data_IF_818400078157
#
_entry.id   IF_818400078157
#
_cell.length_a   1.000
_cell.length_b   1.000
_cell.length_c   1.000
_cell.angle_alpha   90.00
_cell.angle_beta   90.00
_cell.angle_gamma   90.00
#
_symmetry.space_group_name_H-M   'P 1'
#
loop_
_entity.id
_entity.type
_entity.pdbx_description
1 polymer ?
#
# COMPACT_ATOMS: atom_id res chain seq x y z
N UNK A 1 26.83 19.66 -71.25
CA UNK A 1 27.18 19.37 -70.01
C UNK A 1 26.65 20.57 -68.83
N UNK A 2 25.91 19.86 -68.37
CA UNK A 2 24.82 20.60 -67.85
C UNK A 2 25.07 20.67 -65.84
N UNK A 3 25.13 22.19 -66.08
CA UNK A 3 25.44 22.83 -64.64
C UNK A 3 25.95 21.83 -62.84
N UNK A 4 26.83 22.77 -62.54
CA UNK A 4 27.45 22.57 -61.11
C UNK A 4 26.07 23.12 -60.52
N UNK A 5 25.11 22.56 -59.54
CA UNK A 5 24.12 23.01 -58.41
C UNK A 5 24.82 22.59 -57.13
N UNK A 6 25.39 23.94 -56.55
CA UNK A 6 25.91 23.68 -55.15
C UNK A 6 25.09 23.58 -54.17
N UNK A 7 24.86 22.44 -53.83
CA UNK A 7 23.18 22.25 -52.35
C UNK A 7 24.27 23.06 -51.04
N UNK A 8 23.48 23.92 -50.51
CA UNK A 8 23.49 24.17 -49.47
C UNK A 8 23.04 23.77 -48.22
N UNK A 9 24.24 22.75 -47.56
CA UNK A 9 23.96 22.52 -46.16
C UNK A 9 23.37 23.18 -45.66
N UNK A 10 21.94 23.16 -45.14
CA UNK A 10 21.16 23.71 -44.40
C UNK A 10 21.66 22.94 -43.24
N UNK A 11 22.85 23.80 -42.46
CA UNK A 11 22.96 23.14 -40.84
C UNK A 11 21.78 23.94 -40.18
N UNK A 12 21.18 23.56 -39.70
CA UNK A 12 19.71 23.39 -38.76
C UNK A 12 19.33 22.60 -37.72
N UNK A 13 20.59 22.17 -37.00
CA UNK A 13 20.27 21.29 -35.85
C UNK A 13 19.90 22.22 -34.85
N UNK A 14 19.40 23.07 -34.38
CA UNK A 14 19.53 23.75 -33.48
C UNK A 14 18.94 22.29 -31.97
N UNK A 15 19.43 22.33 -30.67
CA UNK A 15 19.25 21.34 -29.68
C UNK A 15 18.00 21.01 -29.68
N UNK A 16 17.61 19.94 -29.87
CA UNK A 16 16.28 19.35 -29.60
C UNK A 16 15.54 19.34 -28.41
N UNK A 17 15.31 20.33 -27.68
CA UNK A 17 14.37 20.47 -26.71
C UNK A 17 13.90 19.16 -26.31
N UNK A 18 14.77 18.29 -25.20
CA UNK A 18 13.64 17.46 -24.93
C UNK A 18 12.44 17.94 -24.18
N UNK A 19 11.42 16.85 -24.92
CA UNK A 19 10.36 17.03 -24.82
C UNK A 19 9.84 16.25 -23.22
N UNK A 20 9.07 16.93 -22.72
CA UNK A 20 8.48 16.23 -21.35
C UNK A 20 7.90 14.47 -21.85
N UNK A 21 8.29 13.51 -21.13
CA UNK A 21 7.22 12.32 -21.55
C UNK A 21 6.26 12.03 -20.52
N UNK A 22 5.35 11.85 -20.50
CA UNK A 22 4.02 11.44 -20.42
C UNK A 22 3.59 10.22 -19.74
N UNK A 23 3.38 9.63 -18.83
CA UNK A 23 3.31 8.35 -17.61
C UNK A 23 2.09 7.63 -17.35
N UNK A 24 0.88 7.39 -18.17
CA UNK A 24 -0.28 6.77 -17.82
C UNK A 24 -0.08 5.75 -16.93
N UNK A 25 -0.26 5.22 -15.84
CA UNK A 25 -0.32 4.35 -14.88
C UNK A 25 -1.27 3.64 -14.32
N UNK A 26 -1.56 2.74 -15.50
CA UNK A 26 -3.00 2.13 -15.84
C UNK A 26 -3.17 0.68 -14.69
N UNK A 27 -4.19 1.20 -14.01
CA UNK A 27 -4.56 0.10 -12.88
C UNK A 27 -5.09 -1.50 -13.65
N UNK A 28 -4.63 -2.22 -13.80
CA UNK A 28 -4.73 -3.92 -13.91
C UNK A 28 -6.58 -4.43 -13.68
N UNK A 29 -7.60 -4.35 -13.85
CA UNK A 29 -8.75 -4.48 -13.83
C UNK A 29 -8.80 -6.07 -14.37
N UNK A 30 -8.23 -6.55 -14.87
CA UNK A 30 -8.64 -7.58 -15.44
C UNK A 30 -7.81 -8.80 -14.66
N UNK A 31 -7.10 -8.25 -13.72
CA UNK A 31 -6.16 -9.61 -12.00
C UNK A 31 -7.13 -9.21 -10.63
N UNK A 32 -7.04 -10.18 -10.05
CA UNK A 32 -7.69 -10.00 -9.31
C UNK A 32 -9.04 -10.01 -9.11
N UNK A 33 -9.82 -10.37 -7.55
CA UNK A 33 -10.78 -9.55 -7.09
C UNK A 33 -11.22 -8.34 -6.96
N UNK A 34 -10.08 -7.30 -6.59
CA UNK A 34 -10.15 -5.97 -6.29
C UNK A 34 -10.34 -5.05 -6.63
N UNK A 35 -11.15 -4.04 -6.53
CA UNK A 35 -11.22 -2.64 -7.18
C UNK A 35 -10.18 -1.54 -6.48
N UNK A 36 -10.04 -0.49 -7.52
CA UNK A 36 -8.82 0.16 -7.05
C UNK A 36 -9.46 1.13 -6.18
N UNK A 37 -10.79 1.11 -5.96
CA UNK A 37 -11.33 2.43 -4.64
C UNK A 37 -11.86 0.92 -3.30
N UNK A 38 -10.79 0.23 -3.15
CA UNK A 38 -10.54 -0.49 -1.95
C UNK A 38 -9.40 -0.09 -1.39
N UNK A 39 -9.30 0.10 0.24
CA UNK A 39 -7.62 0.70 0.25
C UNK A 39 -6.83 -0.03 0.34
N UNK A 40 -6.93 -1.26 0.59
CA UNK A 40 -6.00 -2.66 0.48
C UNK A 40 -5.82 -2.71 -1.06
N UNK A 41 -6.44 -2.46 -1.88
CA UNK A 41 -5.75 -2.64 -3.55
C UNK A 41 -5.67 -1.57 -4.21
N UNK A 42 -6.21 -0.46 -3.71
CA UNK A 42 -5.50 0.69 -3.81
C UNK A 42 -3.86 1.17 -3.49
N UNK A 43 -3.50 0.21 -2.22
CA UNK A 43 -2.45 0.37 -1.51
C UNK A 43 -1.37 -0.12 -2.41
N UNK A 44 -1.46 -1.49 -2.08
CA UNK A 44 -0.73 -2.71 -3.01
C UNK A 44 -1.22 -2.88 -4.27
N UNK A 45 -2.50 -2.88 -4.88
CA UNK A 45 -2.57 -2.95 -6.49
C UNK A 45 -2.42 -1.63 -7.30
N UNK A 46 -1.90 -0.70 -6.78
CA UNK A 46 -2.22 0.70 -7.32
C UNK A 46 -0.67 1.40 -7.06
N UNK A 47 -1.00 2.42 -5.87
CA UNK A 47 -0.21 3.27 -5.42
C UNK A 47 1.31 2.71 -4.89
N UNK A 48 1.18 1.68 -4.67
CA UNK A 48 2.64 1.00 -3.90
C UNK A 48 3.33 0.63 -5.30
N UNK A 49 2.75 0.05 -6.55
CA UNK A 49 3.73 -0.83 -7.70
C UNK A 49 3.92 0.38 -8.55
N UNK A 50 2.63 1.25 -8.62
CA UNK A 50 3.06 2.28 -9.38
C UNK A 50 4.40 3.54 -8.38
N UNK A 51 4.24 3.48 -7.58
CA UNK A 51 5.60 4.42 -7.18
C UNK A 51 6.94 3.70 -7.12
N UNK A 52 7.02 2.40 -6.96
CA UNK A 52 7.78 1.22 -7.84
C UNK A 52 8.76 1.72 -9.35
N UNK A 53 7.51 1.41 -10.00
CA UNK A 53 7.53 1.67 -11.15
C UNK A 53 8.27 3.17 -11.57
N UNK A 54 8.14 4.23 -10.89
CA UNK A 54 8.42 5.56 -11.01
C UNK A 54 9.72 5.95 -10.44
N UNK A 55 10.67 5.02 -9.10
CA UNK A 55 11.32 5.17 -8.94
C UNK A 55 12.47 4.23 -9.72
N UNK A 56 11.92 3.35 -10.70
CA UNK A 56 13.14 2.53 -11.48
C UNK A 56 12.75 3.72 -12.68
N UNK A 57 12.01 4.54 -13.19
CA UNK A 57 12.37 5.12 -14.54
C UNK A 57 12.97 6.22 -13.93
N UNK A 58 12.78 6.92 -12.93
CA UNK A 58 13.70 7.41 -12.06
C UNK A 58 15.52 7.06 -12.21
N UNK A 59 15.53 5.90 -11.70
CA UNK A 59 16.95 5.71 -12.05
C UNK A 59 17.71 5.39 -13.06
N UNK A 60 16.89 5.72 -14.55
CA UNK A 60 17.44 5.65 -15.84
C UNK A 60 17.26 6.87 -16.30
N UNK A 61 16.92 7.87 -15.53
CA UNK A 61 16.73 9.15 -15.89
C UNK A 61 18.16 10.18 -16.11
N UNK A 62 18.13 11.23 -17.25
CA UNK A 62 19.97 11.99 -17.21
C UNK A 62 19.61 13.46 -16.42
N UNK A 63 20.45 13.62 -15.68
CA UNK A 63 20.68 15.13 -14.59
C UNK A 63 19.67 16.35 -15.08
N UNK A 64 19.14 16.25 -16.44
CA UNK A 64 19.24 17.49 -17.54
C UNK A 64 17.72 17.18 -18.51
N UNK A 65 17.23 16.64 -18.31
CA UNK A 65 15.84 15.65 -18.60
C UNK A 65 14.98 17.03 -17.92
N UNK A 66 13.76 17.27 -18.64
CA UNK A 66 12.56 18.03 -18.02
C UNK A 66 11.96 17.17 -17.09
N UNK A 67 11.66 17.27 -16.21
CA UNK A 67 10.76 16.29 -15.08
C UNK A 67 9.59 15.73 -16.26
N UNK A 68 9.63 14.36 -16.11
CA UNK A 68 8.25 13.50 -16.71
C UNK A 68 7.01 13.84 -15.37
N UNK A 69 6.13 13.69 -16.74
CA UNK A 69 4.65 13.71 -15.74
C UNK A 69 4.32 12.46 -15.65
N UNK A 70 3.19 12.34 -14.68
CA UNK A 70 3.16 10.84 -13.50
C UNK A 70 1.39 11.01 -13.57
N UNK A 71 0.18 10.12 -14.80
CA UNK A 71 -0.98 10.74 -14.58
C UNK A 71 -1.47 9.34 -13.92
N UNK A 72 -2.16 9.55 -12.94
CA UNK A 72 -3.26 8.65 -12.01
C UNK A 72 -4.39 8.65 -12.60
N UNK A 73 -5.15 7.62 -12.29
CA UNK A 73 -6.97 7.15 -12.31
C UNK A 73 -7.20 7.49 -10.80
N UNK A 74 -8.10 8.95 -10.79
CA UNK A 74 -9.18 8.84 -9.61
C UNK A 74 -9.69 8.09 -9.13
N UNK A 75 -9.29 7.78 -7.70
CA UNK A 75 -10.13 6.16 -6.59
C UNK A 75 -10.73 6.79 -5.66
N UNK A 76 -10.99 8.28 -5.76
CA UNK A 76 -12.01 9.29 -4.73
C UNK A 76 -10.74 9.61 -3.85
N UNK A 77 -11.45 10.90 -3.04
CA UNK A 77 -10.81 11.72 -2.23
C UNK A 77 -9.90 11.63 -0.95
N UNK A 78 -10.05 9.78 -0.96
CA UNK A 78 -8.93 9.70 0.61
C UNK A 78 -7.72 9.23 -0.51
N UNK A 79 -8.09 8.12 -1.37
CA UNK A 79 -7.07 7.75 -2.54
C UNK A 79 -6.42 8.75 -2.97
N UNK A 80 -7.11 10.15 -3.52
CA UNK A 80 -6.33 10.56 -4.31
C UNK A 80 -5.09 11.72 -3.57
N UNK A 81 -5.83 11.83 -2.33
CA UNK A 81 -4.96 12.82 -1.16
C UNK A 81 -3.72 12.01 -0.90
N UNK A 82 -3.89 10.29 -0.84
CA UNK A 82 -2.42 9.36 -0.96
C UNK A 82 -1.96 9.24 -1.47
N UNK A 83 -1.84 9.33 -3.25
CA UNK A 83 -1.38 9.64 -4.57
C UNK A 83 -0.60 10.64 -4.41
N UNK A 84 -1.49 11.93 -4.32
CA UNK A 84 -0.81 13.44 -4.28
C UNK A 84 0.36 13.62 -3.12
N UNK A 85 0.11 12.63 -2.19
CA UNK A 85 0.97 12.61 -1.04
C UNK A 85 2.72 11.85 -1.12
N UNK A 86 2.04 10.48 -2.11
CA UNK A 86 3.52 9.72 -2.48
C UNK A 86 4.54 10.04 -3.64
N UNK A 87 2.93 11.69 -4.47
CA UNK A 87 4.18 11.67 -5.52
C UNK A 87 4.81 13.10 -5.13
N UNK A 88 4.41 13.50 -3.75
CA UNK A 88 5.32 14.55 -3.78
C UNK A 88 6.75 14.55 -2.76
N UNK A 89 6.28 12.89 -2.34
CA UNK A 89 7.46 12.29 -1.29
C UNK A 89 8.29 11.68 -2.33
N UNK A 90 8.12 11.73 -3.71
CA UNK A 90 9.08 10.81 -4.60
C UNK A 90 9.34 12.13 -5.33
N UNK A 91 9.21 13.76 -5.10
CA UNK A 91 9.45 14.78 -6.15
C UNK A 91 8.67 14.48 -7.78
N UNK A 92 8.03 13.58 -7.86
CA UNK A 92 7.22 13.76 -9.10
C UNK A 92 6.22 14.57 -9.44
N UNK A 93 6.27 15.19 -10.72
CA UNK A 93 5.18 15.94 -11.26
C UNK A 93 3.74 14.87 -11.71
N UNK A 94 3.04 15.11 -11.01
CA UNK A 94 2.18 13.93 -11.23
C UNK A 94 0.39 14.73 -11.61
N UNK A 95 -0.14 14.31 -12.21
CA UNK A 95 -2.00 14.65 -12.51
C UNK A 95 -3.07 13.44 -12.08
N UNK A 96 -3.81 13.18 -11.23
CA UNK A 96 -4.73 12.69 -11.02
C UNK A 96 -6.36 13.17 -11.91
N UNK A 97 -6.48 11.67 -12.89
CA UNK A 97 -7.39 12.62 -13.75
C UNK A 97 -9.22 11.36 -13.53
N UNK A 98 -9.87 11.82 -14.02
CA UNK A 98 -11.61 10.48 -13.73
C UNK A 98 -11.16 9.65 -14.26
N UNK A 99 -10.99 9.73 -15.95
CA UNK A 99 -10.83 8.36 -16.40
C UNK A 99 -9.37 8.31 -17.37
N UNK A 100 -8.66 7.56 -16.71
CA UNK A 100 -7.54 7.07 -17.06
C UNK A 100 -6.81 6.26 -18.94
N UNK A 101 -8.45 6.53 -19.45
CA UNK A 101 -8.04 6.22 -20.93
C UNK A 101 -8.34 7.76 -21.20
N UNK A 102 -9.01 9.05 -20.90
CA UNK A 102 -8.57 9.91 -21.35
C UNK A 102 -7.50 10.56 -21.82
N UNK A 103 -6.99 10.25 -20.43
CA UNK A 103 -5.03 10.40 -20.51
C UNK A 103 -3.83 10.16 -21.65
N UNK A 104 -4.66 8.48 -22.51
CA UNK A 104 -4.13 8.09 -23.04
C UNK A 104 -3.73 8.67 -24.75
N UNK A 105 -3.01 9.78 -24.85
CA UNK A 105 -3.14 10.19 -25.93
C UNK A 105 -2.12 10.68 -26.60
N UNK A 106 -1.55 10.21 -27.89
CA UNK A 106 -0.34 10.49 -29.02
C UNK A 106 0.71 10.91 -27.88
N UNK A 107 1.79 10.54 -27.78
CA UNK A 107 2.86 10.73 -26.69
C UNK A 107 2.72 10.23 -25.41
N UNK A 108 1.76 9.72 -24.89
CA UNK A 108 1.32 9.14 -24.05
C UNK A 108 2.32 7.65 -23.74
N UNK A 109 3.35 7.66 -22.44
CA UNK A 109 3.48 5.93 -22.52
C UNK A 109 2.46 5.00 -21.67
N UNK A 110 1.96 4.17 -21.49
CA UNK A 110 1.34 3.62 -20.46
C UNK A 110 1.61 2.81 -20.15
N UNK A 111 1.47 2.47 -19.20
CA UNK A 111 2.76 1.74 -17.97
C UNK A 111 1.57 0.41 -17.06
N UNK A 112 1.21 -0.44 -17.31
CA UNK A 112 -0.07 -1.17 -16.92
C UNK A 112 1.02 -1.39 -15.70
N UNK A 113 -0.05 -1.48 -13.92
CA UNK A 113 1.08 -1.20 -12.80
C UNK A 113 0.80 -2.91 -12.26
N UNK A 114 1.81 -3.32 -11.52
CA UNK A 114 1.69 -4.87 -11.04
C UNK A 114 1.00 -4.96 -9.89
N UNK A 115 -0.72 -5.45 -10.12
CA UNK A 115 -0.90 -6.16 -9.00
C UNK A 115 -0.32 -7.01 -7.87
N UNK A 116 0.23 -6.27 -7.00
CA UNK A 116 0.39 -6.67 -5.71
C UNK A 116 -0.34 -7.11 -4.80
N UNK A 117 -0.75 -6.56 -4.66
CA UNK A 117 -2.47 -6.84 -3.70
C UNK A 117 -2.68 -8.39 -4.50
N UNK A 118 -2.91 -8.79 -5.49
CA UNK A 118 -3.52 -10.48 -5.95
C UNK A 118 -2.26 -11.20 -5.67
N UNK A 119 -1.13 -10.89 -5.73
CA UNK A 119 0.07 -11.73 -5.60
C UNK A 119 0.42 -12.06 -4.12
N UNK A 120 0.10 -10.81 -3.09
CA UNK A 120 -0.02 -11.02 -1.76
C UNK A 120 -1.56 -11.96 -1.13
N UNK A 121 -2.71 -11.73 -1.54
CA UNK A 121 -3.81 -12.20 -1.26
C UNK A 121 -3.35 -14.27 -1.94
N UNK A 122 -2.76 -14.48 -3.03
CA UNK A 122 -2.84 -16.07 -3.21
C UNK A 122 -1.63 -16.50 -2.55
N UNK A 123 -0.17 -15.35 -2.26
CA UNK A 123 1.07 -15.99 -1.36
C UNK A 123 0.11 -16.40 -0.43
N UNK A 124 -0.83 -15.60 0.86
CA UNK A 124 -1.18 -15.70 1.77
C UNK A 124 -2.10 -17.05 1.76
N UNK A 125 -2.95 -17.18 0.68
CA UNK A 125 -4.08 -18.30 0.34
C UNK A 125 -3.36 -19.76 0.20
N UNK A 126 -1.96 -19.49 -0.87
CA UNK A 126 -1.45 -20.88 -0.80
C UNK A 126 -0.27 -21.23 -0.24
N UNK A 127 0.17 -20.11 0.66
CA UNK A 127 0.99 -20.75 1.82
C UNK A 127 0.49 -21.44 2.75
N UNK A 128 -0.92 -21.53 3.02
CA UNK A 128 -1.84 -22.48 4.24
C UNK A 128 -2.29 -23.47 3.60
N UNK A 129 -2.50 -23.45 2.63
CA UNK A 129 -3.37 -25.15 1.71
C UNK A 129 -2.07 -26.18 1.94
N UNK A 130 -2.29 -27.28 1.86
CA UNK A 130 -2.07 -28.33 1.43
C UNK A 130 -1.19 -28.37 0.01
N UNK A 131 -0.49 -28.77 -0.24
CA UNK A 131 0.34 -29.08 -1.52
C UNK A 131 -1.30 -29.83 -2.81
N UNK A 132 -1.95 -30.30 -2.56
CA UNK A 132 -2.64 -31.08 -3.16
C UNK A 132 -4.10 -29.87 -3.71
N UNK A 133 -4.38 -29.10 -2.55
CA UNK A 133 -5.40 -27.98 -2.91
C UNK A 133 -4.76 -26.81 -3.04
N UNK A 134 -3.32 -26.51 -3.28
CA UNK A 134 -2.90 -25.69 -4.08
C UNK A 134 -2.79 -26.04 -5.20
N UNK A 135 -2.27 -27.21 -5.87
CA UNK A 135 -1.93 -27.37 -7.36
C UNK A 135 -3.15 -27.09 -7.80
N UNK A 136 -4.60 -27.95 -7.39
CA UNK A 136 -5.88 -27.60 -7.75
C UNK A 136 -6.26 -26.02 -8.23
N UNK A 137 -5.74 -25.45 -7.16
CA UNK A 137 -6.65 -23.68 -7.25
C UNK A 137 -5.42 -23.71 -8.38
N UNK A 138 -4.37 -23.63 -8.51
CA UNK A 138 -3.26 -23.05 -9.20
C UNK A 138 -4.05 -23.24 -11.27
N UNK A 139 -4.33 -25.33 -11.13
CA UNK A 139 -4.36 -24.92 -12.68
C UNK A 139 -5.84 -24.35 -12.74
N UNK A 140 -6.85 -23.98 -11.78
CA UNK A 140 -8.26 -22.82 -12.03
C UNK A 140 -7.78 -21.46 -12.80
N UNK A 141 -6.40 -20.96 -11.52
CA UNK A 141 -6.61 -19.98 -11.89
C UNK A 141 -5.70 -19.68 -13.38
N UNK A 142 -4.31 -20.47 -13.72
CA UNK A 142 -4.49 -20.62 -14.91
C UNK A 142 -5.40 -20.44 -16.22
N UNK A 143 -6.22 -21.16 -15.96
CA UNK A 143 -7.31 -21.40 -16.93
C UNK A 143 -8.27 -20.26 -16.96
N UNK A 144 -8.17 -19.12 -15.65
CA UNK A 144 -8.80 -18.37 -15.76
C UNK A 144 -8.17 -17.14 -15.89
N UNK A 145 -6.63 -16.73 -15.52
CA UNK A 145 -5.93 -16.14 -16.04
C UNK A 145 -5.56 -15.88 -17.79
N UNK A 146 -5.37 -15.69 -18.54
CA UNK A 146 -4.94 -15.18 -19.75
C UNK A 146 -3.51 -14.67 -20.02
N UNK A 147 -2.50 -15.28 -18.39
CA UNK A 147 -1.32 -14.68 -18.23
C UNK A 147 -0.69 -15.56 -17.34
N UNK A 148 0.75 -15.58 -16.99
CA UNK A 148 0.89 -16.19 -15.81
C UNK A 148 0.53 -15.63 -14.26
N UNK A 149 0.21 -16.83 -13.39
CA UNK A 149 -0.94 -16.91 -12.42
C UNK A 149 0.61 -15.37 -11.34
N UNK A 150 -0.04 -14.44 -10.94
CA UNK A 150 0.77 -13.85 -9.94
C UNK A 150 1.51 -14.56 -8.76
N UNK A 151 0.77 -15.90 -8.20
CA UNK A 151 1.47 -16.51 -7.61
C UNK A 151 3.19 -17.60 -8.20
N UNK A 152 3.15 -17.31 -9.51
CA UNK A 152 4.14 -18.01 -10.02
C UNK A 152 5.52 -17.08 -10.25
N UNK A 153 5.13 -15.58 -9.50
CA UNK A 153 6.15 -14.35 -9.30
C UNK A 153 7.23 -14.83 -8.67
N UNK A 154 8.59 -14.94 -8.42
CA UNK A 154 9.17 -15.60 -7.06
C UNK A 154 8.95 -14.41 -6.03
N UNK A 155 8.00 -15.26 -4.67
CA UNK A 155 8.49 -14.23 -3.55
C UNK A 155 9.72 -13.48 -3.52
N UNK A 156 11.37 -14.15 -3.80
CA UNK A 156 12.19 -13.41 -3.71
C UNK A 156 11.97 -11.72 -4.36
N UNK A 157 11.79 -12.32 -5.72
CA UNK A 157 11.59 -10.98 -6.60
C UNK A 157 10.76 -10.05 -5.86
N UNK A 158 9.41 -10.41 -5.07
CA UNK A 158 8.70 -9.30 -4.73
C UNK A 158 9.22 -9.00 -3.22
N UNK A 159 9.57 -9.49 -2.53
CA UNK A 159 10.68 -9.32 -1.26
C UNK A 159 11.71 -8.22 -1.75
N UNK A 160 11.96 -8.34 -3.39
CA UNK A 160 13.13 -7.45 -3.46
C UNK A 160 12.79 -6.37 -3.73
N UNK A 161 11.48 -5.96 -4.54
CA UNK A 161 10.81 -4.88 -4.86
C UNK A 161 10.55 -4.37 -4.25
N UNK A 162 9.69 -5.00 -2.84
CA UNK A 162 9.35 -4.21 -1.43
C UNK A 162 10.40 -3.30 -0.84
N UNK A 163 11.91 -3.72 -0.70
CA UNK A 163 12.84 -3.37 0.19
C UNK A 163 13.25 -2.33 -1.00
N UNK A 164 13.24 -2.78 -2.23
CA UNK A 164 13.41 -1.33 -3.07
C UNK A 164 12.46 -0.03 -3.03
N UNK A 165 11.43 -0.27 -2.93
CA UNK A 165 10.68 0.64 -2.85
C UNK A 165 10.80 1.04 -1.06
N UNK A 166 10.56 0.47 0.15
CA UNK A 166 10.83 0.98 1.09
C UNK A 166 11.80 1.55 1.10
N UNK A 167 13.29 1.39 0.54
CA UNK A 167 14.64 1.73 0.82
C UNK A 167 14.07 3.68 0.48
N UNK A 168 13.60 3.96 -0.62
CA UNK A 168 13.46 4.62 -1.28
C UNK A 168 12.46 5.80 -0.74
N UNK A 169 11.23 5.20 -0.46
CA UNK A 169 10.04 6.03 0.11
C UNK A 169 10.57 6.50 1.71
N UNK A 170 11.46 5.26 2.25
CA UNK A 170 11.69 5.95 3.62
C UNK A 170 13.32 7.26 3.58
N UNK A 171 13.71 6.77 2.64
CA UNK A 171 15.00 7.91 2.60
C UNK A 171 14.08 9.49 2.07
N UNK A 172 12.60 9.31 1.44
CA UNK A 172 12.22 10.71 1.30
C UNK A 172 11.24 11.10 2.56
N UNK A 173 11.19 10.61 3.39
CA UNK A 173 10.45 10.66 4.50
C UNK A 173 11.24 11.35 5.43
N UNK A 174 11.48 12.22 5.92
CA UNK A 174 12.50 12.88 7.05
C UNK A 174 12.35 12.48 8.58
N UNK A 175 13.29 12.05 8.80
CA UNK A 175 13.42 11.43 10.39
C UNK A 175 12.90 12.77 10.84
N UNK A 176 12.63 12.81 12.59
CA UNK A 176 11.91 13.40 13.25
C UNK A 176 12.12 15.00 13.34
N UNK A 177 11.77 15.86 13.44
CA UNK A 177 12.46 17.30 13.80
C UNK A 177 12.97 17.04 14.98
N UNK A 178 14.34 17.03 15.77
CA UNK A 178 14.76 16.67 16.85
C UNK A 178 14.31 18.38 17.21
N UNK A 179 13.47 18.84 18.18
CA UNK A 179 13.02 19.94 18.92
C UNK A 179 11.24 20.21 19.12
N UNK A 180 10.11 19.46 18.53
CA UNK A 180 9.35 19.39 18.68
C UNK A 180 8.79 18.91 20.41
N UNK A 181 7.54 19.36 20.97
CA UNK A 181 7.53 19.69 21.84
C UNK A 181 7.10 18.35 22.64
N UNK A 182 6.86 17.75 21.88
CA UNK A 182 6.41 15.91 22.30
C UNK A 182 7.61 15.58 22.58
N UNK A 183 8.25 15.21 24.07
CA UNK A 183 9.39 14.29 24.40
C UNK A 183 9.85 13.06 23.69
N UNK A 184 10.86 12.36 24.16
CA UNK A 184 11.44 11.02 23.20
C UNK A 184 10.38 10.14 23.32
N UNK A 185 9.75 10.07 24.19
CA UNK A 185 8.02 9.32 24.69
C UNK A 185 7.27 9.19 23.21
N UNK A 186 7.42 8.62 22.62
CA UNK A 186 6.58 8.29 21.67
C UNK A 186 6.08 6.91 21.91
N UNK A 187 4.74 6.11 21.69
CA UNK A 187 4.32 5.30 22.14
C UNK A 187 5.19 3.74 20.90
N UNK A 188 5.97 2.91 22.00
CA UNK A 188 6.62 1.96 21.55
C UNK A 188 5.14 0.92 20.43
N UNK A 189 4.12 1.08 21.24
CA UNK A 189 3.34 -0.05 20.41
C UNK A 189 1.96 0.97 20.26
N UNK A 190 1.24 0.51 18.97
CA UNK A 190 -0.26 0.99 19.06
C UNK A 190 -1.52 0.23 18.89
N UNK A 191 -2.35 0.86 19.55
CA UNK A 191 -3.36 -0.04 18.98
C UNK A 191 -4.20 0.40 18.10
N UNK A 192 -4.22 0.14 16.53
CA UNK A 192 -5.46 1.16 15.35
C UNK A 192 -6.74 1.09 15.46
N UNK A 193 -6.96 1.95 15.55
CA UNK A 193 -8.02 2.59 15.54
C UNK A 193 -8.65 2.60 13.91
N UNK A 194 -9.50 2.08 13.44
CA UNK A 194 -10.20 1.95 12.07
C UNK A 194 -10.81 3.53 12.31
N UNK A 195 -10.78 3.96 11.07
CA UNK A 195 -11.54 5.47 10.34
C UNK A 195 -12.54 5.14 9.87
N UNK A 196 -13.30 6.11 10.39
CA UNK A 196 -14.96 6.25 9.96
C UNK A 196 -15.42 6.17 8.30
N UNK A 197 -16.44 5.52 8.04
CA UNK A 197 -16.79 5.98 6.21
C UNK A 197 -16.83 6.95 5.64
N UNK A 198 -15.83 7.71 5.22
CA UNK A 198 -16.74 8.56 4.24
C UNK A 198 -17.58 8.24 3.30
N UNK A 199 -18.43 9.57 2.86
CA UNK A 199 -19.63 9.37 2.02
C UNK A 199 -19.21 9.03 0.76
N UNK A 200 -17.88 8.91 0.23
CA UNK A 200 -17.89 8.29 -0.99
C UNK A 200 -18.06 6.92 -1.24
N UNK A 201 -17.22 6.45 -0.11
CA UNK A 201 -17.47 5.25 0.13
C UNK A 201 -18.37 4.30 0.48
N UNK A 202 -19.45 5.32 0.88
CA UNK A 202 -20.90 4.86 1.97
C UNK A 202 -21.48 3.60 0.69
N UNK A 203 -22.48 2.91 1.74
CA UNK A 203 -23.14 1.86 0.93
C UNK A 203 -24.70 2.33 0.35
N UNK A 204 -24.81 3.34 1.08
CA UNK A 204 -26.31 3.88 1.15
C UNK A 204 -26.11 5.26 -0.66
N UNK A 205 -25.21 5.60 -0.74
CA UNK A 205 -25.15 7.11 -1.70
C UNK A 205 -23.93 7.17 -1.96
N UNK A 206 -22.83 5.86 -2.06
CA UNK A 206 -22.11 6.28 -2.31
C UNK A 206 -21.50 6.12 -3.70
N UNK A 207 -20.28 6.68 -4.37
CA UNK A 207 -19.84 6.48 -5.78
C UNK A 207 -18.63 5.67 -5.45
N UNK A 208 -18.45 4.88 -4.77
CA UNK A 208 -17.34 3.67 -4.92
C UNK A 208 -17.99 2.44 -5.62
N UNK A 209 -17.18 2.20 -6.95
CA UNK A 209 -17.79 1.24 -7.19
C UNK A 209 -18.25 0.05 -6.83
N UNK A 210 -17.31 -0.51 -5.41
CA UNK A 210 -17.85 -1.59 -4.27
C UNK A 210 -17.60 -0.84 -2.59
N UNK A 211 -18.82 -0.53 -2.62
CA UNK A 211 -18.61 0.31 -0.92
C UNK A 211 -18.80 -0.62 0.23
N UNK A 212 -17.34 -0.09 0.65
CA UNK A 212 -17.32 -0.92 2.25
C UNK A 212 -16.12 -0.25 2.50
N UNK A 213 -16.04 0.66 3.38
CA UNK A 213 -15.05 0.96 4.46
C UNK A 213 -15.13 1.06 5.86
N UNK A 214 -13.81 1.42 6.27
CA UNK A 214 -13.90 2.09 7.60
C UNK A 214 -14.57 0.85 8.57
N UNK A 215 -15.05 1.60 9.81
CA UNK A 215 -16.07 1.05 11.43
C UNK A 215 -16.75 0.22 10.79
N UNK A 216 -17.82 0.66 9.98
CA UNK A 216 -19.12 -0.18 9.82
C UNK A 216 -18.96 -1.63 9.26
N UNK A 217 -17.76 -1.76 9.12
CA UNK A 217 -17.73 -3.30 8.92
C UNK A 217 -17.01 -4.30 10.18
N UNK A 218 -16.35 -3.57 11.13
CA UNK A 218 -15.68 -4.20 12.09
C UNK A 218 -14.53 -2.95 12.89
N UNK A 219 -14.44 -3.11 14.13
CA UNK A 219 -13.63 -2.01 14.82
C UNK A 219 -12.81 -3.04 16.18
N UNK A 220 -12.20 -2.36 16.81
CA UNK A 220 -12.02 -2.79 18.16
C UNK A 220 -12.69 -1.79 19.31
N UNK A 221 -13.54 -2.04 20.25
CA UNK A 221 -14.22 -1.20 21.06
C UNK A 221 -13.36 -1.20 22.23
N UNK A 222 -13.12 -0.13 23.13
CA UNK A 222 -12.35 0.18 24.18
C UNK A 222 -10.78 -0.06 24.35
N UNK A 223 -10.57 0.58 22.98
CA UNK A 223 -9.09 1.09 22.91
C UNK A 223 -8.32 1.90 23.74
N UNK A 224 -8.66 2.88 24.10
CA UNK A 224 -8.20 3.92 25.26
C UNK A 224 -8.29 3.18 26.22
N UNK A 225 -8.96 2.48 27.13
CA UNK A 225 -8.98 2.05 28.00
C UNK A 225 -8.12 0.49 28.01
N UNK A 226 -7.51 0.30 27.02
CA UNK A 226 -6.90 -0.98 26.33
C UNK A 226 -5.45 -0.23 26.62
N UNK A 227 -5.28 0.66 25.69
CA UNK A 227 -3.83 1.37 25.70
C UNK A 227 -3.50 2.06 27.30
N UNK A 228 -3.99 2.13 28.18
CA UNK A 228 -4.19 3.08 29.64
C UNK A 228 -3.55 1.90 30.31
N UNK A 229 -4.26 0.07 30.23
CA UNK A 229 -3.96 -0.82 30.76
C UNK A 229 -2.82 -1.58 30.32
N UNK A 230 -2.39 -1.03 29.38
CA UNK A 230 -1.15 -1.94 28.58
C UNK A 230 0.26 -1.35 28.77
N UNK A 231 -0.01 0.09 29.15
CA UNK A 231 1.30 0.81 29.48
C UNK A 231 1.64 0.48 30.78
N UNK A 232 3.27 0.39 30.35
CA UNK A 232 4.29 0.17 31.90
C UNK A 232 5.49 1.08 31.75
N UNK A 233 6.07 1.07 32.70
CA UNK A 233 7.39 2.01 33.15
C UNK A 233 8.44 1.46 32.02
N UNK A 234 8.61 0.66 31.58
CA UNK A 234 9.05 -0.10 30.12
C UNK A 234 8.32 0.08 28.60
N UNK A 235 7.02 0.07 29.05
CA UNK A 235 6.19 0.16 27.58
C UNK A 235 5.38 0.73 27.57
N UNK A 236 5.25 2.07 26.68
CA UNK A 236 4.12 2.92 26.08
C UNK A 236 3.38 2.32 25.00
N UNK A 237 1.94 2.70 25.44
CA UNK A 237 1.21 1.88 24.47
C UNK A 237 0.00 3.42 24.05
N UNK A 238 0.02 3.40 22.56
CA UNK A 238 -0.57 4.64 22.17
C UNK A 238 -1.63 3.90 21.52
N UNK A 239 -3.06 4.88 21.05
CA UNK A 239 -3.95 4.35 20.17
C UNK A 239 -3.42 5.39 18.90
N UNK A 240 -3.48 4.68 17.59
CA UNK A 240 -3.55 5.67 16.18
C UNK A 240 -4.20 5.32 15.26
N UNK A 241 -4.78 6.04 15.01
CA UNK A 241 -5.90 6.08 13.17
C UNK A 241 -5.19 6.08 12.00
N UNK A 242 -4.87 5.52 11.47
CA UNK A 242 -3.83 5.63 10.05
C UNK A 242 -4.68 7.01 9.02
N UNK A 243 -6.32 6.78 9.15
CA UNK A 243 -7.03 7.67 8.08
C UNK A 243 -6.91 9.03 8.06
N UNK A 244 -6.58 9.28 8.77
CA UNK A 244 -6.70 10.90 9.61
C UNK A 244 -5.52 11.77 9.37
N UNK A 245 -4.17 10.72 8.93
CA UNK A 245 -2.99 11.60 9.27
C UNK A 245 -2.32 11.04 7.64
N UNK A 246 -1.89 12.21 7.73
CA UNK A 246 -0.54 12.27 6.13
C UNK A 246 0.14 11.29 6.07
N UNK A 247 0.38 10.49 4.49
CA UNK A 247 0.68 9.30 4.39
C UNK A 247 2.52 9.67 4.81
N UNK A 248 2.88 10.85 4.95
CA UNK A 248 4.49 10.65 5.70
C UNK A 248 4.75 10.52 6.95
N UNK A 249 3.28 10.94 8.08
CA UNK A 249 3.35 10.88 9.18
C UNK A 249 2.83 9.26 9.65
N UNK A 250 1.79 8.55 8.60
CA UNK A 250 1.87 7.11 8.85
C UNK A 250 3.04 6.26 8.60
N UNK A 251 3.61 6.35 7.47
CA UNK A 251 5.05 6.16 7.02
C UNK A 251 5.94 6.38 8.16
N UNK A 252 6.08 7.45 9.13
CA UNK A 252 6.89 7.22 10.28
C UNK A 252 6.08 6.47 11.45
N UNK A 253 5.33 6.59 11.69
CA UNK A 253 4.72 6.40 12.81
C UNK A 253 4.71 4.56 12.74
N UNK A 254 4.94 3.95 11.55
CA UNK A 254 4.73 2.63 11.29
C UNK A 254 6.53 1.87 11.82
N UNK A 255 7.38 3.05 10.61
CA UNK A 255 8.71 2.74 10.88
C UNK A 255 9.38 2.43 12.22
N UNK A 256 8.56 3.50 13.47
CA UNK A 256 8.78 3.67 14.58
C UNK A 256 8.57 2.79 15.54
N UNK A 257 7.49 2.36 15.73
CA UNK A 257 6.80 1.47 16.56
C UNK A 257 7.39 -0.24 16.33
N UNK A 258 7.73 -0.35 17.68
CA UNK A 258 7.87 -1.77 18.08
C UNK A 258 6.78 -2.78 17.60
N UNK A 259 5.42 -2.38 17.79
CA UNK A 259 4.41 -3.70 17.35
C UNK A 259 3.29 -2.36 17.25
N UNK A 260 2.26 -3.35 16.64
CA UNK A 260 0.74 -2.84 16.68
C UNK A 260 0.14 -4.32 17.08
N UNK A 261 -1.06 -3.56 17.65
CA UNK A 261 -2.35 -4.63 18.03
C UNK A 261 -3.33 -4.07 17.30
N UNK A 262 -3.95 -4.79 16.38
CA UNK A 262 -5.21 -4.53 15.17
C UNK A 262 -6.04 -5.33 14.93
N UNK A 263 -7.01 -4.93 14.38
CA UNK A 263 -8.48 -5.88 13.87
C UNK A 263 -8.10 -5.86 12.74
N UNK A 264 -8.50 -6.99 12.05
CA UNK A 264 -8.50 -7.14 10.53
C UNK A 264 -9.20 -6.08 9.46
N UNK A 265 -8.15 -5.82 9.33
CA UNK A 265 -8.46 -4.10 8.17
C UNK A 265 -7.74 -3.80 7.02
N UNK A 266 -7.71 -3.16 6.32
CA UNK A 266 -6.75 -2.24 5.28
C UNK A 266 -6.12 -1.62 6.00
N UNK A 267 -6.10 -1.07 7.40
CA UNK A 267 -5.11 -0.20 7.81
C UNK A 267 -3.86 -1.02 8.46
N UNK A 268 -3.82 -2.60 8.07
CA UNK A 268 -2.49 -3.48 7.85
C UNK A 268 -1.96 -3.36 6.91
N UNK A 269 -2.25 -2.28 5.64
CA UNK A 269 -1.67 -2.50 4.35
C UNK A 269 -0.35 -1.62 4.97
N UNK A 270 -0.27 -0.64 6.01
CA UNK A 270 1.10 0.20 6.44
C UNK A 270 2.00 -0.82 7.13
N UNK A 271 1.70 -2.19 7.39
CA UNK A 271 3.01 -2.92 8.07
C UNK A 271 3.73 -2.85 7.38
N UNK A 272 4.31 -2.52 5.54
CA UNK A 272 5.64 -2.31 4.94
C UNK A 272 6.06 -1.73 5.24
N UNK A 273 5.97 -0.31 6.04
CA UNK A 273 6.99 0.38 6.76
C UNK A 273 7.61 -0.02 8.25
N UNK A 274 7.03 -0.60 9.03
CA UNK A 274 7.61 -1.79 10.28
C UNK A 274 8.88 -2.07 10.29
N UNK A 275 9.66 -1.86 11.04
CA UNK A 275 10.79 -2.68 11.20
C UNK A 275 10.32 -4.09 11.21
N UNK A 276 11.31 -5.02 10.61
CA UNK A 276 11.48 -6.51 9.92
C UNK A 276 11.32 -7.25 11.88
N UNK A 277 11.83 -7.04 13.08
CA UNK A 277 12.06 -6.89 14.22
C UNK A 277 10.60 -6.88 14.96
N UNK A 278 9.79 -5.67 14.33
CA UNK A 278 8.71 -5.41 14.98
C UNK A 278 7.57 -6.77 15.32
N UNK A 279 6.59 -6.33 16.26
CA UNK A 279 5.36 -7.49 15.78
C UNK A 279 3.94 -6.85 15.48
N UNK A 280 3.01 -8.03 14.97
CA UNK A 280 1.92 -7.20 14.92
C UNK A 280 0.83 -8.67 15.07
N UNK A 281 0.13 -7.83 15.90
CA UNK A 281 -0.75 -9.22 16.69
C UNK A 281 -2.21 -8.24 16.01
N UNK A 282 -2.86 -9.37 15.26
CA UNK A 282 -4.06 -8.85 14.49
C UNK A 282 -5.42 -10.45 15.80
N UNK A 283 -6.50 -9.26 16.21
CA UNK A 283 -7.65 -10.16 16.66
C UNK A 283 -8.50 -10.39 15.58
N UNK A 284 -8.19 -11.72 14.92
CA UNK A 284 -9.48 -12.03 14.17
C UNK A 284 -10.77 -12.13 14.17
N UNK A 285 -11.62 -11.35 14.07
CA UNK A 285 -12.95 -11.41 14.43
C UNK A 285 -13.78 -11.18 13.52
N UNK A 286 -15.01 -12.24 13.14
CA UNK A 286 -15.74 -11.79 11.80
C UNK A 286 -15.51 -13.46 11.07
N UNK A 287 -16.67 -13.69 10.75
CA UNK A 287 -17.03 -14.37 9.11
C UNK A 287 -16.25 -14.43 8.51
N UNK A 288 -15.17 -15.16 8.26
CA UNK A 288 -14.17 -15.07 6.66
C UNK A 288 -13.78 -15.82 5.59
N UNK A 289 -14.02 -15.66 4.30
CA UNK A 289 -14.58 -16.57 3.42
C UNK A 289 -12.75 -16.65 2.92
N UNK A 290 -11.80 -16.61 3.93
CA UNK A 290 -10.71 -16.31 2.70
C UNK A 290 -9.91 -17.55 4.36
N UNK A 291 -8.87 -18.33 3.37
CA UNK A 291 -8.13 -19.45 4.55
C UNK A 291 -7.04 -18.26 4.98
N UNK A 292 -6.57 -17.87 4.78
CA UNK A 292 -5.43 -16.32 5.49
C UNK A 292 -5.84 -14.89 4.95
N UNK A 293 -5.64 -14.24 6.25
CA UNK A 293 -5.21 -12.59 5.99
C UNK A 293 -4.29 -12.42 4.74
N UNK A 294 -4.45 -11.28 3.99
CA UNK A 294 -3.72 -10.33 2.99
C UNK A 294 -2.28 -10.55 3.59
N UNK A 295 -2.80 -9.59 5.10
CA UNK A 295 -1.64 -9.09 6.59
C UNK A 295 -0.75 -9.98 6.74
N UNK A 296 -1.23 -11.55 6.75
CA UNK A 296 -0.25 -12.81 7.11
C UNK A 296 0.37 -12.47 5.68
N UNK A 297 0.09 -12.79 4.88
CA UNK A 297 1.38 -12.98 3.69
C UNK A 297 2.09 -12.12 3.29
N UNK A 298 1.50 -10.63 4.21
CA UNK A 298 2.97 -9.82 3.84
C UNK A 298 3.62 -9.41 4.66
N UNK A 299 2.97 -10.02 6.19
CA UNK A 299 3.87 -10.06 7.35
C UNK A 299 5.16 -10.96 7.28
N UNK A 300 4.54 -12.21 6.54
CA UNK A 300 5.46 -13.14 5.94
C UNK A 300 6.45 -12.78 5.28
N UNK A 301 6.14 -12.17 4.05
CA UNK A 301 7.06 -11.91 2.90
C UNK A 301 8.09 -10.22 3.69
N UNK A 302 7.72 -9.83 4.80
CA UNK A 302 8.26 -8.63 4.93
C UNK A 302 9.04 -9.38 6.30
N UNK A 303 9.00 -10.44 6.25
CA UNK A 303 9.76 -10.72 7.68
C UNK A 303 9.10 -10.42 9.17
N UNK A 304 8.22 -10.03 9.21
CA UNK A 304 7.43 -9.30 10.22
C UNK A 304 7.24 -10.77 11.26
N UNK A 305 7.30 -10.40 12.45
CA UNK A 305 6.27 -11.23 13.42
C UNK A 305 4.92 -11.37 13.14
N UNK A 306 4.04 -12.00 13.32
CA UNK A 306 2.59 -11.92 12.84
C UNK A 306 1.68 -12.89 13.68
N UNK A 307 1.48 -12.19 14.81
CA UNK A 307 0.26 -13.10 15.80
C UNK A 307 -1.11 -12.82 15.90
N UNK A 308 -1.43 -13.89 15.48
CA UNK A 308 -3.50 -13.80 15.42
C UNK A 308 -3.98 -14.61 16.72
N UNK A 309 -4.61 -13.78 16.75
CA UNK A 309 -5.70 -14.45 17.91
C UNK A 309 -7.24 -13.71 17.69
N UNK A 310 -7.54 -15.47 17.93
CA UNK A 310 -8.90 -16.11 17.29
C UNK A 310 -9.91 -15.34 18.47
N UNK A 311 -11.01 -14.77 17.99
CA UNK A 311 -12.28 -14.13 18.15
C UNK A 311 -13.06 -14.82 18.67
N UNK A 312 -13.79 -15.47 16.88
CA UNK A 312 -14.94 -15.44 16.69
C UNK A 312 -15.85 -14.69 15.90
N UNK A 313 -16.79 -14.85 15.99
CA UNK A 313 -17.98 -14.15 14.73
C UNK A 313 -18.13 -12.65 15.53
N UNK A 314 -17.73 -12.56 16.32
CA UNK A 314 -18.46 -10.99 16.90
C UNK A 314 -17.27 -10.00 15.83
N UNK A 315 -17.65 -8.88 15.18
CA UNK A 315 -17.42 -8.05 14.19
C UNK A 315 -16.25 -6.72 15.31
N UNK A 316 -16.77 -6.96 16.23
CA UNK A 316 -17.08 -5.74 17.53
C UNK A 316 -16.65 -6.43 18.64
N UNK A 317 -15.19 -6.75 18.57
CA UNK A 317 -14.51 -7.21 19.67
C UNK A 317 -14.25 -6.16 21.07
N UNK A 318 -14.62 -6.19 21.78
CA UNK A 318 -14.62 -5.72 23.23
C UNK A 318 -13.20 -5.87 23.97
N UNK A 319 -11.85 -5.40 23.67
CA UNK A 319 -10.63 -5.60 24.23
C UNK A 319 -11.10 -5.51 26.06
N UNK A 320 -11.60 -6.27 26.44
CA UNK A 320 -12.00 -6.78 27.91
C UNK A 320 -10.50 -7.34 28.74
N UNK A 321 -10.32 -7.28 29.85
CA UNK A 321 -9.57 -7.62 30.94
C UNK A 321 -8.50 -8.99 30.21
N UNK A 322 -9.07 -10.19 30.11
CA UNK A 322 -9.00 -11.20 29.85
C UNK A 322 -8.25 -10.79 28.38
N UNK A 323 -8.71 -10.26 27.09
CA UNK A 323 -8.06 -10.15 26.04
C UNK A 323 -7.00 -9.04 25.65
N UNK A 324 -6.36 -8.05 27.10
CA UNK A 324 -5.46 -7.25 27.08
C UNK A 324 -4.48 -7.75 27.66
N UNK A 325 -5.29 -9.07 28.82
CA UNK A 325 -4.04 -10.28 29.86
C UNK A 325 -3.48 -11.08 28.46
N UNK A 326 -4.05 -11.54 27.65
CA UNK A 326 -3.77 -11.88 26.26
C UNK A 326 -2.74 -11.34 25.47
N UNK A 327 -2.57 -9.88 25.39
CA UNK A 327 -2.36 -8.95 24.47
C UNK A 327 -0.88 -8.50 25.49
N UNK A 328 -1.04 -8.76 26.68
CA UNK A 328 -0.19 -8.14 27.43
C UNK A 328 0.99 -9.10 27.50
N UNK A 329 1.15 -10.40 27.72
CA UNK A 329 1.90 -11.61 27.50
C UNK A 329 1.95 -11.26 26.35
N UNK A 330 1.71 -11.45 25.79
CA UNK A 330 2.09 -10.79 23.55
C UNK A 330 3.45 -10.19 23.50
N UNK A 331 3.16 -8.77 24.18
CA UNK A 331 4.07 -7.40 23.90
C UNK A 331 4.88 -7.58 24.49
N UNK A 332 5.17 -8.59 26.12
CA UNK A 332 6.70 -8.79 26.69
C UNK A 332 7.61 -9.21 25.81
#
# INVERSE_FOLDING_TARGET
>A
MPKDKTIAMAAGGGPRRAMRRKYVLAFDARRGTGVREHFFHFMWGYLLPAAHAIIHLQSHTVPHQPQDEFIFGSCGPVMDTKTAEMARLLGVEYSIVQDEREARTPGTTTIVVRRWDSFICDYATYSKLHLAAATLRLLRQAAEYRSIPPILWSARRMTDDFRHLRHAVLASVPPREEGGSCGDDVPCYYILRRSEEPSFYSRDDGRATRPTYGTNRRSLVGIEEAAVALTRPSREVGVFEPGVHPLAQQIRTFRNCKGIVAIRGAELANIVWMDPTSKVIVINAGKFHLAASPAWGLAKLLGIKYIEIDWGENPYPHLSDDLIERIDGLLG
#
